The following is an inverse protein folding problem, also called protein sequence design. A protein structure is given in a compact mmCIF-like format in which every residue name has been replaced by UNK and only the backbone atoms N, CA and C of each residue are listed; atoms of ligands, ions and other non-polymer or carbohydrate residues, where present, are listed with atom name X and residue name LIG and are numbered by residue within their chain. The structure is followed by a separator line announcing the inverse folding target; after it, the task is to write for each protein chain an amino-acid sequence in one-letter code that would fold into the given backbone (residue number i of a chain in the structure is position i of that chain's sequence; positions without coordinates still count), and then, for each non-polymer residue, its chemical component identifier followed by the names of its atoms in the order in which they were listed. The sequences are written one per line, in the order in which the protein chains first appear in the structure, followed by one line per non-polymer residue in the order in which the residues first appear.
data_IF_989627402415
#
_entry.id   IF_989627402415
#
_cell.length_a   1.000
_cell.length_b   1.000
_cell.length_c   1.000
_cell.angle_alpha   90.00
_cell.angle_beta   90.00
_cell.angle_gamma   90.00
#
_symmetry.space_group_name_H-M   'P 1'
#
loop_
_entity.id
_entity.type
_entity.pdbx_description
1 polymer ?
#
# COMPACT_ATOMS: atom_id res chain seq x y z
N UNK A 1 -19.23 3.65 14.59
CA UNK A 1 -19.87 4.61 13.52
C UNK A 1 -18.93 3.25 12.18
N UNK A 2 -19.82 2.82 10.88
CA UNK A 2 -18.98 2.45 9.48
C UNK A 2 -17.95 3.89 9.15
N UNK A 3 -16.86 3.47 8.73
CA UNK A 3 -15.72 3.48 8.29
C UNK A 3 -15.20 3.38 6.75
N UNK A 4 -15.73 4.36 5.60
CA UNK A 4 -15.19 3.93 4.17
C UNK A 4 -13.75 4.42 3.67
N UNK A 5 -12.85 3.95 3.68
CA UNK A 5 -11.73 4.47 3.29
C UNK A 5 -12.18 4.44 1.28
N UNK A 6 -12.21 5.58 0.73
CA UNK A 6 -11.64 6.24 -0.84
C UNK A 6 -10.66 6.36 -1.03
N UNK A 7 -10.20 5.78 -1.75
CA UNK A 7 -8.62 5.35 -2.34
C UNK A 7 -8.56 6.46 -3.96
N UNK A 8 -7.99 8.31 -3.80
CA UNK A 8 -8.26 8.60 -5.08
C UNK A 8 -6.53 8.45 -5.73
N UNK A 9 -5.67 7.97 -4.57
CA UNK A 9 -4.13 7.67 -4.99
C UNK A 9 -3.24 6.28 -4.41
N UNK A 10 -2.25 6.83 -4.04
CA UNK A 10 -1.23 5.98 -3.27
C UNK A 10 -1.53 5.83 -2.09
N UNK A 11 -1.98 4.42 -1.63
CA UNK A 11 -2.23 3.39 -0.31
C UNK A 11 -1.27 2.41 0.11
N UNK A 12 -0.02 3.36 0.68
CA UNK A 12 0.96 2.75 0.69
C UNK A 12 1.82 3.09 2.23
N UNK A 13 2.38 1.85 2.16
CA UNK A 13 2.75 2.37 4.24
C UNK A 13 1.69 2.11 4.93
N UNK A 14 2.06 3.07 5.71
CA UNK A 14 0.86 3.84 6.98
C UNK A 14 -0.18 3.97 6.28
N UNK A 15 -0.62 4.95 4.56
CA UNK A 15 -1.64 5.04 4.21
C UNK A 15 -2.25 3.10 4.15
N UNK A 16 -1.81 1.96 3.42
CA UNK A 16 -2.14 1.01 3.67
C UNK A 16 -2.78 0.39 5.04
N UNK A 17 -1.62 0.73 6.17
CA UNK A 17 -2.55 0.73 7.78
C UNK A 17 -3.54 0.84 7.68
N UNK A 18 -3.56 2.30 7.70
CA UNK A 18 -5.36 3.13 7.70
C UNK A 18 -6.29 2.59 7.20
N UNK A 19 -5.71 2.41 5.78
CA UNK A 19 -7.29 1.90 5.08
C UNK A 19 -7.47 0.51 4.96
N UNK A 20 -6.65 -0.44 5.61
CA UNK A 20 -6.96 -1.62 6.29
C UNK A 20 -7.93 -1.68 7.34
N UNK A 21 -7.36 -0.49 8.42
CA UNK A 21 -8.38 -0.50 9.50
C UNK A 21 -9.92 0.09 9.43
N UNK A 22 -9.77 0.38 8.46
CA UNK A 22 -11.11 0.55 7.86
C UNK A 22 -11.82 -0.76 7.47
N UNK A 23 -13.67 -0.79 7.54
CA UNK A 23 -14.26 -1.24 6.95
C UNK A 23 -14.73 -1.79 5.77
N UNK A 24 -14.60 -0.81 4.71
CA UNK A 24 -14.70 -0.96 3.24
C UNK A 24 -13.54 0.08 2.73
N UNK A 25 -13.27 -0.04 1.45
CA UNK A 25 -12.41 0.10 0.53
C UNK A 25 -13.40 0.56 -0.78
N UNK A 26 -13.51 1.78 -1.52
CA UNK A 26 -13.24 1.95 -2.72
C UNK A 26 -12.47 3.16 -3.24
N UNK A 27 -11.75 2.15 -4.16
CA UNK A 27 -10.81 2.65 -4.80
C UNK A 27 -10.59 3.66 -6.12
N UNK A 28 -10.47 4.84 -6.74
CA UNK A 28 -9.96 4.71 -8.17
C UNK A 28 -9.29 3.56 -8.41
N UNK A 29 -9.14 3.88 -9.61
CA UNK A 29 -8.81 2.71 -10.76
C UNK A 29 -7.56 3.04 -10.97
N UNK A 30 -6.99 4.45 -10.88
CA UNK A 30 -5.23 4.70 -10.59
C UNK A 30 -4.85 4.22 -9.15
N UNK A 31 -5.45 4.51 -8.54
CA UNK A 31 -4.73 3.83 -7.10
C UNK A 31 -4.11 2.70 -7.08
N UNK A 32 -2.74 3.00 -6.45
CA UNK A 32 -1.93 1.88 -6.28
C UNK A 32 -1.70 1.52 -4.92
N UNK A 33 -1.02 0.18 -4.56
CA UNK A 33 -1.59 -0.15 -3.07
C UNK A 33 0.16 -1.26 -2.87
N UNK A 34 0.53 -1.02 -1.75
CA UNK A 34 1.59 -1.49 -1.14
C UNK A 34 2.23 -1.46 0.29
N UNK A 35 3.18 -1.78 0.45
CA UNK A 35 4.28 -1.71 1.60
C UNK A 35 4.88 -1.03 1.28
N UNK A 36 6.24 -0.25 2.31
CA UNK A 36 7.54 0.53 2.03
C UNK A 36 8.69 0.41 3.15
N UNK A 37 7.63 -0.19 4.52
CA UNK A 37 8.18 0.14 5.57
C UNK A 37 9.67 -0.88 5.00
N UNK A 38 9.92 -2.36 5.20
CA UNK A 38 11.17 -2.88 4.81
C UNK A 38 12.20 -2.61 3.98
N UNK A 39 12.00 -2.11 2.96
CA UNK A 39 12.73 -0.98 2.49
C UNK A 39 13.58 -0.11 3.09
N UNK A 40 12.81 0.94 3.85
CA UNK A 40 13.27 2.30 3.93
C UNK A 40 13.46 2.17 5.79
N UNK A 41 13.89 1.03 6.53
CA UNK A 41 14.46 0.46 7.59
C UNK A 41 13.20 0.92 8.43
N UNK A 42 11.23 0.40 8.16
CA UNK A 42 10.79 0.35 9.22
C UNK A 42 9.63 -1.10 8.85
N UNK A 43 9.06 -1.56 9.45
CA UNK A 43 7.99 -2.68 9.27
C UNK A 43 6.51 -1.90 9.55
N UNK A 44 5.60 -3.30 8.86
CA UNK A 44 4.23 -2.36 8.60
C UNK A 44 3.92 -2.84 9.92
N UNK A 45 3.32 -1.69 10.81
CA UNK A 45 3.18 -1.83 12.32
C UNK A 45 1.91 -1.63 12.90
N UNK A 46 1.59 -0.53 12.19
CA UNK A 46 0.63 -0.04 12.24
C UNK A 46 -1.08 -1.09 12.17
N UNK A 47 -0.88 -2.50 11.82
CA UNK A 47 -1.79 -3.09 11.70
C UNK A 47 -1.50 -3.71 10.75
N UNK A 48 -0.77 -3.47 9.55
CA UNK A 48 -0.79 -4.58 8.32
C UNK A 48 -0.40 -6.05 8.65
N UNK A 49 0.52 -6.59 9.03
CA UNK A 49 0.68 -7.64 9.64
C UNK A 49 -0.18 -8.52 10.41
N UNK A 50 -0.94 -7.75 10.91
CA UNK A 50 -2.70 -8.21 11.78
C UNK A 50 -3.65 -8.82 10.79
N UNK A 51 -3.67 -7.29 9.56
CA UNK A 51 -4.75 -7.18 9.13
C UNK A 51 -4.69 -8.20 7.30
N UNK A 52 -3.80 -7.98 7.26
CA UNK A 52 -3.29 -8.43 5.79
C UNK A 52 -3.51 -10.17 5.46
N UNK A 53 -3.89 -11.13 6.11
CA UNK A 53 -4.30 -12.16 6.38
C UNK A 53 -5.72 -12.57 6.46
N UNK A 54 -6.53 -11.43 6.46
CA UNK A 54 -8.01 -11.39 6.59
C UNK A 54 -8.08 -11.15 5.02
N UNK A 55 -7.78 -10.41 4.41
CA UNK A 55 -7.84 -9.74 2.96
C UNK A 55 -7.28 -10.90 1.96
N UNK A 56 -6.12 -11.98 2.11
CA UNK A 56 -5.39 -12.03 1.20
C UNK A 56 -4.68 -13.75 1.84
N UNK A 57 -4.46 -14.48 0.76
CA UNK A 57 -3.97 -15.53 0.87
C UNK A 57 -2.42 -15.41 2.04
N UNK A 58 -2.07 -16.33 2.76
CA UNK A 58 -0.94 -16.27 3.44
C UNK A 58 0.22 -15.86 2.82
N UNK A 59 0.26 -16.74 1.74
CA UNK A 59 1.53 -16.35 0.48
C UNK A 59 1.86 -14.95 0.24
N UNK A 60 0.28 -14.76 -0.26
CA UNK A 60 0.10 -13.13 -0.49
C UNK A 60 0.10 -11.98 0.33
N UNK A 61 -0.32 -12.57 1.41
CA UNK A 61 -0.42 -11.40 2.78
C UNK A 61 1.34 -11.24 2.95
N UNK A 62 2.31 -12.46 3.04
CA UNK A 62 3.24 -12.53 3.23
C UNK A 62 4.06 -11.39 1.93
N UNK A 63 4.13 -12.04 1.13
CA UNK A 63 4.62 -11.00 -0.47
C UNK A 63 4.53 -9.82 -0.25
N UNK A 64 3.53 -9.76 -0.33
CA UNK A 64 2.74 -8.08 -0.38
C UNK A 64 3.31 -7.16 0.99
N UNK A 65 3.71 -7.72 2.39
CA UNK A 65 3.98 -7.11 3.34
C UNK A 65 5.57 -6.93 3.14
N UNK A 66 6.47 -7.63 2.58
CA UNK A 66 7.76 -7.95 2.55
C UNK A 66 8.35 -7.12 0.72
N UNK A 67 7.68 -7.73 -0.13
CA UNK A 67 8.68 -7.22 -1.85
C UNK A 67 8.57 -5.76 -1.55
N UNK A 68 8.02 -4.78 -1.34
CA UNK A 68 7.15 -3.57 -1.57
C UNK A 68 7.21 -2.66 -2.69
N UNK A 69 6.54 -4.38 -3.58
CA UNK A 69 6.10 -3.94 -4.75
C UNK A 69 4.71 -3.14 -4.64
N UNK A 70 4.28 -2.49 -5.76
CA UNK A 70 3.35 -2.04 -5.86
C UNK A 70 2.14 -3.01 -6.80
N UNK A 71 1.23 -3.04 -5.80
CA UNK A 71 0.11 -3.91 -6.91
C UNK A 71 -1.19 -2.46 -7.55
N UNK A 72 -1.76 -3.19 -8.79
CA UNK A 72 -2.29 -1.72 -8.70
C UNK A 72 -4.19 -2.06 -7.70
N UNK A 73 -5.08 -1.09 -8.07
CA UNK A 73 -6.19 -1.37 -7.50
C UNK A 73 -7.05 -2.29 -8.37
N UNK A 74 -6.97 -2.55 -9.16
CA UNK A 74 -7.16 -3.85 -10.41
C UNK A 74 -7.24 -5.59 -9.18
N UNK A 75 -5.57 -5.46 -9.26
CA UNK A 75 -4.93 -6.71 -8.14
C UNK A 75 -5.91 -6.88 -6.94
N UNK A 76 -5.99 -5.81 -5.98
CA UNK A 76 -6.10 -5.73 -5.07
C UNK A 76 -7.65 -6.19 -4.86
N UNK A 77 -8.26 -5.47 -5.77
CA UNK A 77 -10.00 -6.39 -5.74
C UNK A 77 -10.04 -7.72 -6.19
N UNK A 78 -9.14 -8.36 -7.43
CA UNK A 78 -8.92 -9.49 -7.77
C UNK A 78 -8.97 -10.73 -6.50
N UNK A 79 -7.82 -9.89 -5.75
CA UNK A 79 -7.44 -10.66 -4.71
C UNK A 79 -7.89 -10.77 -3.05
N UNK A 80 -9.13 -9.61 -3.18
CA UNK A 80 -9.99 -9.34 -2.52
C UNK A 80 -10.00 -8.90 -1.03
N UNK A 81 -8.68 -7.61 -1.38
CA UNK A 81 -8.33 -6.82 -0.45
C UNK A 81 -9.55 -5.33 -0.16
N UNK A 82 -9.99 -5.08 -1.47
CA UNK A 82 -10.57 -4.07 -1.68
C UNK A 82 -11.72 -4.07 -1.88
N UNK A 83 -13.17 -3.26 -2.14
CA UNK A 83 -14.79 -3.63 -2.48
C UNK A 83 -15.01 -3.41 -3.27
N UNK A 84 -14.47 -2.16 -4.36
CA UNK A 84 -14.70 -1.48 -5.71
C UNK A 84 -13.55 -0.73 -6.14
N UNK A 85 -13.92 -0.89 -7.12
CA UNK A 85 -12.77 0.41 -8.26
C UNK A 85 -13.02 0.80 -9.25
N UNK A 86 -13.64 1.88 -9.32
CA UNK A 86 -13.98 2.87 -10.40
C UNK A 86 -12.86 3.68 -11.24
N UNK A 87 -13.32 3.68 -12.41
CA UNK A 87 -12.96 4.86 -13.56
C UNK A 87 -12.84 5.76 -13.13
N UNK A 88 -11.53 6.69 -12.99
CA UNK A 88 -11.40 8.18 -12.83
C UNK A 88 -10.84 9.01 -13.69
N UNK A 89 -10.41 8.30 -15.49
CA UNK A 89 -10.05 9.34 -16.49
C UNK A 89 -11.73 9.31 -17.14
N UNK A 90 -11.54 10.72 -17.65
CA UNK A 90 -12.74 11.21 -18.61
C UNK A 90 -12.21 11.51 -20.02
N UNK A 91 -12.69 11.04 -20.89
CA UNK A 91 -12.17 11.49 -21.89
C UNK A 91 -13.78 11.57 -22.67
N UNK A 92 -13.92 12.95 -23.06
CA UNK A 92 -15.49 13.44 -23.05
C UNK A 92 -16.25 12.66 -22.03
N UNK A 93 -17.51 12.41 -22.10
CA UNK A 93 -18.63 11.62 -21.50
C UNK A 93 -18.11 10.60 -21.11
N UNK A 94 -16.67 9.92 -21.77
CA UNK A 94 -16.77 8.52 -21.26
C UNK A 94 -15.84 8.29 -19.93
N UNK A 95 -15.45 7.29 -19.31
CA UNK A 95 -15.02 6.72 -18.57
C UNK A 95 -14.09 5.79 -18.71
N UNK A 96 -12.67 6.27 -18.74
CA UNK A 96 -11.75 5.61 -19.42
C UNK A 96 -11.64 4.68 -18.20
N UNK A 97 -10.46 3.16 -18.17
CA UNK A 97 -10.36 2.13 -17.38
C UNK A 97 -8.70 2.58 -17.47
N UNK A 98 -7.89 2.83 -16.74
CA UNK A 98 -6.29 2.60 -16.07
C UNK A 98 -5.63 1.42 -17.34
N UNK A 99 -5.37 2.64 -17.91
CA UNK A 99 -4.52 1.82 -19.63
C UNK A 99 -3.18 1.29 -19.20
N UNK A 100 -2.92 1.78 -17.66
CA UNK A 100 -1.73 1.31 -17.17
C UNK A 100 -1.39 -0.24 -16.99
N UNK A 101 -2.78 -0.94 -16.62
CA UNK A 101 -3.17 -2.41 -16.57
C UNK A 101 -3.92 -3.25 -16.77
N UNK A 102 -3.49 -4.26 -16.96
CA UNK A 102 -4.66 -5.51 -17.95
C UNK A 102 -5.76 -5.53 -17.42
N UNK A 103 -6.84 -5.30 -17.92
CA UNK A 103 -8.13 -5.14 -17.57
C UNK A 103 -9.49 -5.88 -19.11
N UNK A 104 -8.52 -6.00 -20.25
CA UNK A 104 -9.36 -6.95 -20.91
C UNK A 104 -8.97 -8.55 -21.08
N UNK A 105 -8.16 -8.73 -20.10
CA UNK A 105 -7.87 -10.32 -20.47
C UNK A 105 -7.50 -11.14 -19.09
N UNK A 106 -8.11 -12.34 -18.86
CA UNK A 106 -7.68 -12.48 -17.60
C UNK A 106 -6.22 -13.85 -17.29
N UNK A 107 -6.57 -14.11 -18.59
CA UNK A 107 -5.39 -15.34 -18.60
C UNK A 107 -4.10 -15.59 -19.73
N UNK A 108 -3.01 -15.20 -19.40
CA UNK A 108 -2.11 -15.44 -20.65
C UNK A 108 -1.01 -16.63 -20.33
N UNK A 109 -0.64 -17.32 -21.51
CA UNK A 109 -0.10 -18.45 -21.11
C UNK A 109 0.19 -19.06 -19.56
N UNK A 110 -1.25 -19.37 -19.37
CA UNK A 110 -1.70 -19.82 -17.81
C UNK A 110 -1.44 -19.27 -16.78
N UNK A 111 -0.98 -18.16 -17.14
CA UNK A 111 -0.70 -17.26 -15.78
C UNK A 111 -2.21 -16.11 -15.70
N UNK A 112 -2.34 -15.92 -14.27
CA UNK A 112 -3.68 -14.72 -14.32
C UNK A 112 -2.91 -13.37 -14.12
N UNK A 113 -3.15 -12.57 -15.44
CA UNK A 113 -2.71 -11.06 -15.95
C UNK A 113 -3.93 -9.76 -15.69
N UNK A 114 -5.31 -10.29 -15.29
CA UNK A 114 -6.08 -9.45 -14.91
C UNK A 114 -5.59 -8.82 -13.82
N UNK A 115 -5.19 -7.34 -13.70
CA UNK A 115 -4.81 -6.42 -12.93
C UNK A 115 -3.36 -5.98 -12.30
N UNK A 116 -3.11 -6.83 -13.72
CA UNK A 116 -1.04 -6.71 -13.65
C UNK A 116 -0.96 -5.40 -14.54
N UNK A 117 -0.12 -4.67 -14.28
CA UNK A 117 0.77 -3.06 -14.91
C UNK A 117 0.93 -4.14 -16.19
N UNK A 118 1.01 -3.47 -17.22
CA UNK A 118 1.37 -3.21 -18.43
C UNK A 118 3.19 -3.59 -18.45
N UNK A 119 4.17 -4.31 -19.39
CA UNK A 119 5.26 -3.67 -19.71
C UNK A 119 6.09 -3.19 -20.34
N UNK A 120 7.32 -2.91 -20.48
CA UNK A 120 8.13 -2.21 -21.32
C UNK A 120 7.14 -0.88 -22.03
N UNK A 121 7.46 -0.78 -23.25
CA UNK A 121 6.76 0.41 -23.84
C UNK A 121 5.18 0.57 -23.75
N UNK A 122 4.78 -0.04 -23.74
CA UNK A 122 2.80 -0.56 -23.45
C UNK A 122 3.09 0.63 -22.47
N UNK A 123 3.32 0.17 -20.88
CA UNK A 123 3.50 1.08 -20.13
C UNK A 123 3.72 2.39 -20.48
N UNK A 124 5.40 2.63 -20.41
CA UNK A 124 5.62 4.29 -20.90
C UNK A 124 4.49 4.56 -21.61
N UNK A 125 3.69 4.54 -22.96
CA UNK A 125 2.91 4.59 -23.40
C UNK A 125 1.51 5.39 -22.49
N UNK A 126 1.20 4.11 -21.79
CA UNK A 126 0.23 4.51 -20.77
C UNK A 126 0.15 5.26 -19.82
N UNK A 127 1.63 5.51 -19.05
CA UNK A 127 1.99 6.37 -17.82
C UNK A 127 1.74 7.63 -18.68
N UNK A 128 2.39 8.16 -20.20
CA UNK A 128 2.54 9.68 -20.77
C UNK A 128 0.73 9.65 -20.77
N UNK A 129 0.22 8.99 -21.52
CA UNK A 129 -1.33 9.16 -21.50
C UNK A 129 -1.81 9.67 -19.96
N UNK A 130 -1.69 8.72 -18.67
CA UNK A 130 -2.47 9.24 -17.74
C UNK A 130 -2.28 10.83 -17.13
N UNK A 131 -0.84 10.55 -17.24
CA UNK A 131 -0.08 12.61 -17.25
C UNK A 131 -1.14 13.67 -17.83
N UNK A 132 -1.20 13.35 -18.68
CA UNK A 132 -1.99 14.48 -19.56
C UNK A 132 -3.16 14.08 -19.15
N UNK A 133 -3.99 13.07 -19.18
CA UNK A 133 -5.54 13.06 -19.10
C UNK A 133 -6.47 13.78 -18.22
N UNK A 134 -7.59 14.19 -17.73
CA UNK A 134 -8.31 14.43 -17.27
C UNK A 134 -8.88 13.22 -16.29
N UNK A 135 -9.00 13.82 -14.85
CA UNK A 135 -8.88 12.98 -13.94
C UNK A 135 -10.55 13.54 -12.96
N UNK A 136 -11.46 13.01 -13.25
CA UNK A 136 -12.59 12.97 -12.81
C UNK A 136 -13.49 12.49 -11.58
N UNK A 137 -13.10 12.59 -9.86
CA UNK A 137 -13.76 11.84 -9.11
C UNK A 137 -15.05 11.66 -8.76
N UNK A 138 -15.61 12.22 -9.32
CA UNK A 138 -17.20 12.13 -9.24
C UNK A 138 -18.20 10.54 -9.32
N UNK A 139 -17.25 9.52 -9.98
CA UNK A 139 -17.70 8.26 -9.95
C UNK A 139 -17.36 8.02 -8.95
N UNK A 140 -16.26 8.11 -8.30
CA UNK A 140 -16.07 8.02 -7.02
C UNK A 140 -16.43 8.36 -5.82
N UNK A 141 -16.95 9.62 -5.57
CA UNK A 141 -17.47 10.27 -5.01
C UNK A 141 -19.35 9.62 -4.70
N UNK A 142 -19.61 9.52 -5.82
CA UNK A 142 -20.47 8.99 -6.24
C UNK A 142 -20.70 7.65 -5.64
N UNK A 143 -20.11 6.40 -5.62
CA UNK A 143 -19.78 5.14 -5.38
C UNK A 143 -19.78 5.12 -3.80
N UNK A 144 -19.22 6.02 -3.09
CA UNK A 144 -18.75 6.21 -1.53
C UNK A 144 -20.74 6.48 -1.05
N UNK A 145 -21.35 7.39 -1.86
CA UNK A 145 -22.40 8.05 -2.14
C UNK A 145 -23.51 6.81 -1.60
N UNK A 146 -23.49 6.15 -2.81
CA UNK A 146 -24.23 4.70 -2.83
C UNK A 146 -24.00 3.61 -1.59
N UNK A 147 -23.01 3.25 -1.15
CA UNK A 147 -23.17 2.75 0.20
C UNK A 147 -23.58 3.30 1.52
N UNK A 148 -23.43 4.60 1.24
CA UNK A 148 -23.50 5.77 2.61
C UNK A 148 -25.59 5.27 2.10
N UNK A 149 -26.24 5.56 1.35
CA UNK A 149 -27.06 5.42 1.06
C UNK A 149 -27.62 4.21 1.36
N UNK A 150 -27.48 3.00 1.07
CA UNK A 150 -27.52 1.71 1.89
C UNK A 150 -27.70 1.90 2.30
N UNK A 151 -26.39 2.50 3.66
CA UNK A 151 -26.31 2.20 5.33
C UNK A 151 -27.43 2.71 5.64
N UNK A 152 -27.88 3.86 5.21
CA UNK A 152 -29.18 4.37 5.84
C UNK A 152 -30.45 4.10 5.57
N UNK A 153 -30.15 3.06 4.85
CA UNK A 153 -31.85 2.60 4.54
C UNK A 153 -31.25 1.13 5.22
N UNK A 154 -31.06 0.75 6.56
CA UNK A 154 -30.85 -0.16 7.54
C UNK A 154 -31.29 -0.12 8.93
N UNK A 155 -31.64 -1.17 9.31
CA UNK A 155 -31.88 -0.93 10.70
C UNK A 155 -31.01 -0.59 11.37
N UNK A 156 -30.67 0.59 12.68
CA UNK A 156 -29.19 1.31 12.82
C UNK A 156 -28.42 0.22 13.46
N UNK A 157 -29.18 -0.08 14.76
CA UNK A 157 -29.13 -0.92 15.82
C UNK A 157 -28.02 -2.26 14.95
N UNK A 158 -28.90 -2.86 14.13
CA UNK A 158 -28.35 -4.34 13.55
C UNK A 158 -27.14 -3.79 12.63
N UNK A 159 -27.54 -3.29 11.91
CA UNK A 159 -26.08 -2.23 11.35
C UNK A 159 -24.59 -1.99 11.87
N UNK A 160 -24.98 -1.32 13.14
CA UNK A 160 -23.76 -1.28 13.95
C UNK A 160 -22.86 -2.67 14.42
N UNK A 161 -24.11 -3.73 15.42
CA UNK A 161 -24.22 -4.76 15.61
C UNK A 161 -23.38 -5.58 14.15
N UNK A 162 -23.50 -5.86 13.31
CA UNK A 162 -22.91 -6.41 12.30
C UNK A 162 -21.66 -6.32 12.05
N UNK A 163 -21.66 -4.72 11.67
CA UNK A 163 -19.95 -4.44 11.58
C UNK A 163 -19.24 -4.30 12.62
N UNK A 164 -19.59 -4.26 14.16
CA UNK A 164 -18.65 -4.31 15.12
C UNK A 164 -18.07 -5.81 15.01
N UNK A 165 -19.56 -7.11 14.75
CA UNK A 165 -19.06 -8.32 15.00
C UNK A 165 -17.95 -8.75 13.74
N UNK A 166 -17.80 -8.13 12.58
CA UNK A 166 -16.53 -8.28 11.77
C UNK A 166 -15.41 -7.89 12.27
N UNK A 167 -15.03 -6.45 12.66
CA UNK A 167 -14.00 -5.40 13.22
C UNK A 167 -13.46 -6.23 13.87
N UNK A 168 -14.79 -7.09 15.28
CA UNK A 168 -13.91 -8.00 16.38
C UNK A 168 -12.55 -8.66 15.87
N UNK A 169 -12.86 -9.16 14.84
CA UNK A 169 -11.06 -10.13 14.38
C UNK A 169 -10.68 -9.90 14.36
N UNK A 170 -10.43 -8.34 13.42
CA UNK A 170 -9.25 -7.41 13.48
C UNK A 170 -8.40 -6.67 14.39
N UNK A 171 -9.71 -6.25 15.50
CA UNK A 171 -9.12 -5.91 16.93
C UNK A 171 -8.85 -6.88 17.48
N UNK A 172 -9.19 -8.23 17.28
CA UNK A 172 -8.80 -8.88 18.61
C UNK A 172 -7.14 -9.44 18.51
N UNK A 173 -6.69 -8.98 16.80
CA UNK A 173 -4.99 -9.16 16.71
C UNK A 173 -4.55 -7.77 16.72
N UNK A 174 -4.78 -6.77 16.29
CA UNK A 174 -4.28 -5.72 17.08
C UNK A 174 -4.17 -5.45 18.06
N UNK A 175 -4.89 -5.81 18.89
CA UNK A 175 -5.38 -5.21 20.43
C UNK A 175 -3.85 -6.42 21.12
N UNK A 176 -3.58 -7.47 20.40
CA UNK A 176 -2.41 -8.32 21.06
C UNK A 176 -0.87 -7.70 20.85
N UNK A 177 -0.69 -7.25 19.37
CA UNK A 177 0.37 -7.04 18.76
C UNK A 177 0.68 -5.42 19.16
N UNK A 178 -0.17 -4.38 19.17
CA UNK A 178 0.22 -3.05 18.84
C UNK A 178 1.02 -3.10 20.18
N UNK A 179 0.97 -3.00 21.08
CA UNK A 179 2.25 -2.32 22.57
C UNK A 179 3.54 -2.89 21.86
N UNK A 180 3.55 -4.10 21.41
CA UNK A 180 5.22 -5.14 21.15
C UNK A 180 6.05 -3.80 19.66
N UNK A 181 4.82 -3.55 18.70
CA UNK A 181 4.75 -2.63 17.40
C UNK A 181 5.17 -1.50 17.66
N UNK A 182 4.45 -0.76 19.33
CA UNK A 182 4.79 0.70 19.91
C UNK A 182 5.95 0.48 20.32
N UNK A 183 6.66 -0.04 21.19
CA UNK A 183 7.66 -0.42 21.36
C UNK A 183 8.56 -0.68 20.20
N UNK A 184 9.10 -1.67 19.62
CA UNK A 184 10.10 -2.13 18.80
C UNK A 184 9.92 -0.86 17.44
N UNK A 185 8.93 -0.09 17.21
CA UNK A 185 9.16 0.85 16.10
C UNK A 185 9.93 2.77 16.94
N UNK A 186 9.84 2.54 18.92
CA UNK A 186 10.33 3.79 19.10
C UNK A 186 11.75 3.52 19.40
N UNK A 187 11.99 1.79 19.39
CA UNK A 187 13.46 2.00 19.25
C UNK A 187 13.92 1.84 17.60
N UNK A 188 13.76 1.35 17.34
CA UNK A 188 14.28 1.72 15.70
C UNK A 188 14.23 2.92 15.13
N UNK A 189 13.94 3.81 15.67
CA UNK A 189 13.93 5.17 15.30
C UNK A 189 15.32 5.31 15.12
N UNK A 190 16.39 5.12 16.01
CA UNK A 190 17.60 5.39 16.54
C UNK A 190 18.57 4.45 15.74
N UNK A 191 17.87 3.22 14.54
CA UNK A 191 19.09 2.47 14.03
C UNK A 191 18.39 1.91 12.96
N UNK A 192 17.16 1.05 12.28
CA UNK A 192 17.17 0.75 10.72
C UNK A 192 16.38 2.41 10.09
N UNK A 193 15.39 2.59 10.68
CA UNK A 193 14.77 3.48 10.37
C UNK A 193 15.71 5.16 10.05
N UNK A 194 16.61 5.52 11.11
CA UNK A 194 17.39 6.37 10.87
C UNK A 194 18.36 6.17 9.71
N UNK A 195 18.75 5.02 8.90
CA UNK A 195 19.29 4.77 8.34
C UNK A 195 18.16 4.68 6.43
N UNK A 196 17.47 4.18 6.73
CA UNK A 196 16.25 4.41 5.79
C UNK A 196 15.95 5.90 5.50
N UNK A 197 15.52 6.19 6.86
CA UNK A 197 14.93 7.57 6.35
C UNK A 197 15.81 8.63 5.96
N UNK A 198 17.24 8.85 6.59
CA UNK A 198 17.99 9.29 5.60
C UNK A 198 18.11 9.64 4.52
N UNK A 199 18.73 7.97 4.15
CA UNK A 199 18.77 7.38 2.52
C UNK A 199 17.94 8.51 1.68
N UNK A 200 16.09 7.80 2.21
CA UNK A 200 15.24 8.57 1.30
C UNK A 200 15.50 10.27 1.05
N UNK A 201 15.50 11.27 2.06
CA UNK A 201 15.52 12.21 2.43
C UNK A 201 16.48 12.57 1.88
N UNK A 202 17.65 12.35 1.49
CA UNK A 202 18.75 12.72 1.16
C UNK A 202 19.56 12.56 -0.84
N UNK A 203 18.47 11.73 -0.73
CA UNK A 203 18.28 11.56 -2.33
C UNK A 203 18.98 12.29 -3.20
N UNK A 204 18.33 13.54 -3.64
CA UNK A 204 18.56 14.56 -4.22
C UNK A 204 20.27 15.04 -4.13
N UNK A 205 20.84 14.60 -3.08
CA UNK A 205 22.13 15.20 -2.82
C UNK A 205 23.31 14.32 -2.74
N UNK A 206 22.74 12.81 -2.96
CA UNK A 206 23.38 11.57 -2.95
C UNK A 206 23.50 11.13 -3.95
N UNK A 207 22.67 11.11 -5.03
CA UNK A 207 21.86 10.43 -6.17
C UNK A 207 21.34 9.39 -5.62
N UNK A 208 21.19 8.79 -4.52
CA UNK A 208 20.88 6.96 -3.94
C UNK A 208 19.92 7.23 -2.66
N UNK A 209 18.70 6.49 -2.65
CA UNK A 209 17.21 6.49 -2.29
C UNK A 209 17.86 5.57 -0.98
N UNK A 210 18.29 4.58 -1.05
CA UNK A 210 18.71 3.36 -0.14
C UNK A 210 19.80 3.19 0.00
N UNK A 211 20.14 2.25 1.03
CA UNK A 211 21.38 2.31 1.54
C UNK A 211 21.94 1.24 1.18
N UNK A 212 23.39 0.90 1.41
CA UNK A 212 23.78 -0.39 1.31
C UNK A 212 23.56 -1.38 1.86
N UNK A 213 22.43 -2.20 1.26
CA UNK A 213 22.20 -3.40 1.93
C UNK A 213 22.98 -4.91 2.39
N UNK A 214 24.06 -4.42 1.67
CA UNK A 214 24.96 -5.92 1.21
C UNK A 214 25.86 -5.47 2.40
N UNK A 215 26.02 -4.18 2.35
CA UNK A 215 27.28 -3.65 3.11
C UNK A 215 26.64 -3.48 4.70
N UNK A 216 25.53 -3.23 4.87
CA UNK A 216 24.88 -3.25 6.55
C UNK A 216 24.58 -4.88 6.78
N UNK A 217 24.94 -5.38 5.99
CA UNK A 217 24.70 -7.35 6.24
C UNK A 217 25.94 -7.83 7.11
N UNK A 218 26.96 -7.25 6.03
CA UNK A 218 28.62 -7.89 6.24
C UNK A 218 28.22 -7.37 7.92
N UNK A 219 28.92 -6.35 8.02
CA UNK A 219 29.09 -5.54 9.12
C UNK A 219 28.05 -5.60 10.33
N UNK A 220 26.95 -6.25 10.34
CA UNK A 220 26.05 -6.84 11.20
C UNK A 220 26.62 -8.56 11.46
N UNK A 221 27.21 -9.14 10.53
CA UNK A 221 27.14 -10.35 10.39
C UNK A 221 28.63 -10.09 11.10
N UNK A 222 29.92 -9.24 11.03
CA UNK A 222 30.65 -9.14 11.67
C UNK A 222 30.48 -8.65 13.25
N UNK A 223 29.38 -8.18 14.03
CA UNK A 223 28.97 -7.89 14.89
C UNK A 223 29.41 -6.31 15.19
N UNK A 224 29.84 -5.38 14.30
CA UNK A 224 30.11 -4.52 14.39
C UNK A 224 28.92 -3.62 14.79
N UNK A 225 29.32 -2.46 15.83
CA UNK A 225 28.04 -1.29 16.03
C UNK A 225 27.85 -1.11 15.48
N UNK A 226 26.44 -0.46 15.89
CA UNK A 226 25.64 0.45 15.19
C UNK A 226 26.07 1.55 15.59
N UNK A 227 27.28 2.30 14.71
CA UNK A 227 27.40 3.75 15.55
C UNK A 227 28.02 4.74 14.06
N UNK A 228 28.55 6.30 14.27
CA UNK A 228 28.98 6.25 13.25
C UNK A 228 29.54 5.93 12.06
N UNK A 229 30.45 5.19 12.04
CA UNK A 229 31.32 4.06 11.12
C UNK A 229 30.21 3.69 10.55
N UNK A 230 29.39 2.73 11.01
CA UNK A 230 28.21 2.00 10.42
C UNK A 230 27.75 3.06 9.26
N UNK A 231 27.25 3.59 9.79
CA UNK A 231 26.18 4.92 9.19
C UNK A 231 26.66 4.90 8.14
N UNK A 232 28.05 5.85 8.01
CA UNK A 232 28.76 6.67 6.87
C UNK A 232 29.47 5.39 5.64
N UNK A 233 29.37 4.02 6.10
CA UNK A 233 29.54 2.89 5.57
C UNK A 233 28.61 2.48 4.66
N UNK A 234 27.28 2.77 4.68
CA UNK A 234 26.18 2.68 4.40
C UNK A 234 25.19 3.63 3.65
N UNK A 235 25.31 4.83 4.15
CA UNK A 235 24.58 5.69 3.26
C UNK A 235 25.15 6.12 2.17
N UNK A 236 24.56 6.68 1.19
CA UNK A 236 25.12 7.59 -0.05
C UNK A 236 26.18 8.73 0.27
N UNK A 237 27.13 9.04 -0.37
CA UNK A 237 28.01 10.39 -0.29
C UNK A 237 27.47 11.41 -0.83
N UNK A 238 27.44 12.64 -0.70
CA UNK A 238 27.21 13.70 -1.34
C UNK A 238 27.95 13.87 -2.81
N UNK A 239 27.12 14.27 -3.81
CA UNK A 239 27.33 14.59 -5.16
C UNK A 239 28.47 15.64 -5.47
N UNK A 240 29.67 16.12 -5.66
CA UNK A 240 29.67 17.32 -5.69
C UNK A 240 29.12 17.70 -6.64
#
# INVERSE_FOLDING_TARGET
KPVICRVNGMRVAGGQEIGMACDLTVASDLAVFGQAGPRHGSAPDGGSTDFLPWFLSMEDAMWNCVSCEMWSAYKMKRLGLISKVVPVIKDGDKWVRNPQVITDKYVEDGEIVYGEFKKGEELAKARAYVKEAKKDLALLDQTVSEILWTFTNLFPGCLIKSIDGIRMKKKFFWDMTKLANRHWLSVNMMTEAFLGFHAFNTKKITGKDLIDFIKYRQLLAQAHPFDDELKEAVLGKPQA
#
